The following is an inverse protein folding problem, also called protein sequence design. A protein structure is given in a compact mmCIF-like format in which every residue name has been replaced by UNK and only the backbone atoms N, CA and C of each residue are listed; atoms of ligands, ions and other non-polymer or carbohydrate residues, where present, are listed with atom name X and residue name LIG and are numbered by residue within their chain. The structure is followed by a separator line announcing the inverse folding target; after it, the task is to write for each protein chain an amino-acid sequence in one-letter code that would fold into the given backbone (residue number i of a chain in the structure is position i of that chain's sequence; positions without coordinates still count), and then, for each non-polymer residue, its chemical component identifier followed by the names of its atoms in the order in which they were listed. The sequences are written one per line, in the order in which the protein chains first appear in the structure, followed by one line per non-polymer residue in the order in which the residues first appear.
data_IF_206361926195
#
_entry.id   IF_206361926195
#
_cell.length_a   1.000
_cell.length_b   1.000
_cell.length_c   1.000
_cell.angle_alpha   90.00
_cell.angle_beta   90.00
_cell.angle_gamma   90.00
#
_symmetry.space_group_name_H-M   'P 1'
#
loop_
_entity.id
_entity.type
_entity.pdbx_description
1 polymer ?
#
# COMPACT_ATOMS: atom_id res chain seq x y z
N UNK A 1 -4.25 -15.48 -0.66
CA UNK A 1 -5.05 -14.73 -1.86
C UNK A 1 -5.40 -13.57 -1.61
N UNK A 2 -5.89 -12.61 -2.07
CA UNK A 2 -5.79 -10.78 -1.79
C UNK A 2 -7.84 -11.15 -2.38
N UNK A 3 -8.26 -10.79 -1.87
CA UNK A 3 -9.68 -10.42 -1.59
C UNK A 3 -10.35 -9.31 -2.41
N UNK A 4 -9.83 -8.43 -1.91
CA UNK A 4 -10.35 -6.87 -2.52
C UNK A 4 -8.77 -6.14 -2.38
N UNK A 5 -9.26 -5.19 -3.75
CA UNK A 5 -8.32 -4.10 -3.74
C UNK A 5 -8.76 -2.74 -3.21
N UNK A 6 -8.55 -2.28 -1.73
CA UNK A 6 -8.98 -1.76 -1.41
C UNK A 6 -8.34 -0.28 -0.76
N UNK A 7 -7.91 0.57 -2.05
CA UNK A 7 -7.03 1.44 -1.92
C UNK A 7 -6.69 2.50 -0.07
N UNK A 8 -5.99 2.57 0.73
CA UNK A 8 -5.63 3.23 2.25
C UNK A 8 -6.36 4.70 1.70
N UNK A 9 -6.42 5.08 0.80
CA UNK A 9 -6.70 6.97 0.28
C UNK A 9 -8.73 6.21 0.86
N UNK A 10 -9.25 5.24 0.60
CA UNK A 10 -10.80 4.68 1.05
C UNK A 10 -11.07 4.94 2.59
N UNK A 11 -9.98 4.45 3.42
CA UNK A 11 -9.89 4.31 4.62
C UNK A 11 -9.73 5.55 5.00
N UNK A 12 -8.86 6.82 4.65
CA UNK A 12 -8.55 8.15 4.83
C UNK A 12 -9.51 8.83 5.07
N UNK A 13 -10.35 8.24 3.74
CA UNK A 13 -11.77 9.40 3.64
C UNK A 13 -12.82 8.96 4.62
N UNK A 14 -12.69 7.29 5.15
CA UNK A 14 -13.78 7.40 5.56
C UNK A 14 -13.31 7.75 7.58
N UNK A 15 -12.04 7.93 8.02
CA UNK A 15 -11.51 8.39 9.13
C UNK A 15 -11.95 9.90 9.04
N UNK A 16 -11.30 10.66 8.32
CA UNK A 16 -11.54 12.13 8.15
C UNK A 16 -13.03 12.26 8.32
N UNK A 17 -13.88 11.66 7.58
CA UNK A 17 -15.67 12.19 7.79
C UNK A 17 -15.93 11.88 9.37
N UNK A 18 -15.54 11.11 9.40
CA UNK A 18 -16.30 10.29 10.50
C UNK A 18 -15.63 11.27 12.04
N UNK A 19 -14.17 12.03 12.03
CA UNK A 19 -13.68 12.67 12.53
C UNK A 19 -14.39 14.32 12.47
N UNK A 20 -14.87 14.56 10.82
CA UNK A 20 -15.27 16.10 11.20
C UNK A 20 -14.40 16.76 10.58
N UNK A 21 -13.45 16.47 10.39
CA UNK A 21 -11.94 16.97 9.22
C UNK A 21 -11.99 16.96 7.92
N UNK A 22 -12.05 18.24 7.44
CA UNK A 22 -11.51 18.21 5.44
C UNK A 22 -10.62 18.11 5.65
N UNK A 23 -10.36 17.32 4.35
CA UNK A 23 -8.96 16.76 3.70
C UNK A 23 -7.87 17.97 3.78
N UNK A 24 -8.43 19.41 3.32
CA UNK A 24 -7.21 20.52 3.62
C UNK A 24 -6.79 20.53 4.49
N UNK A 25 -7.66 20.57 5.66
CA UNK A 25 -7.46 20.85 6.94
C UNK A 25 -6.58 20.00 7.49
N UNK A 26 -6.70 18.53 7.43
CA UNK A 26 -5.84 17.53 7.78
C UNK A 26 -4.43 17.71 6.78
N UNK A 27 -4.55 17.97 5.96
CA UNK A 27 -3.32 18.41 5.32
C UNK A 27 -1.97 19.56 6.00
N UNK A 28 -3.34 20.54 6.12
CA UNK A 28 -2.74 21.51 6.98
C UNK A 28 -2.12 20.96 8.33
N UNK A 29 -2.65 19.92 9.16
CA UNK A 29 -1.91 19.91 10.46
C UNK A 29 -1.08 18.69 10.37
N UNK A 30 -0.71 17.70 9.00
CA UNK A 30 0.40 16.86 9.05
C UNK A 30 1.68 17.56 7.97
N UNK A 31 1.23 19.21 8.01
CA UNK A 31 2.27 19.74 7.32
C UNK A 31 2.75 18.92 5.61
N UNK A 32 1.80 18.81 4.69
CA UNK A 32 2.02 18.23 3.71
C UNK A 32 1.11 19.62 2.65
N UNK A 33 1.17 19.72 1.34
CA UNK A 33 0.21 20.15 0.33
C UNK A 33 -1.04 19.67 0.65
N UNK A 34 -2.13 20.33 0.23
CA UNK A 34 -3.33 19.58 0.64
C UNK A 34 -3.81 18.72 -0.76
N UNK A 35 -2.79 19.17 -1.84
CA UNK A 35 -2.63 18.00 -3.25
C UNK A 35 -2.45 16.83 -2.64
N UNK A 36 -1.62 16.70 -1.87
CA UNK A 36 -0.99 15.10 -2.01
C UNK A 36 -2.14 14.40 -0.92
N UNK A 37 -3.05 14.75 -0.17
CA UNK A 37 -4.11 14.36 0.73
C UNK A 37 -5.37 14.02 -0.33
N UNK A 38 -5.18 15.01 -1.35
CA UNK A 38 -6.71 14.51 -2.03
C UNK A 38 -6.18 13.82 -2.67
N UNK A 39 -5.32 13.73 -3.59
CA UNK A 39 -4.50 12.52 -4.68
C UNK A 39 -4.79 11.26 -3.72
N UNK A 40 -4.29 10.90 -2.95
CA UNK A 40 -4.39 9.64 -2.05
C UNK A 40 -5.39 9.31 -1.74
N UNK A 41 -6.83 10.35 -1.14
CA UNK A 41 -7.46 10.01 -1.08
C UNK A 41 -8.46 9.76 -2.10
N UNK A 42 -8.45 10.04 -3.63
CA UNK A 42 -8.58 9.56 -5.02
C UNK A 42 -8.06 8.44 -5.52
N UNK A 43 -7.36 8.18 -4.70
CA UNK A 43 -6.71 6.62 -5.15
C UNK A 43 -4.94 6.84 -6.18
N UNK A 44 -4.97 8.06 -6.35
CA UNK A 44 -4.00 8.52 -7.15
C UNK A 44 -2.65 8.55 -6.45
N UNK A 45 -2.72 8.34 -5.55
CA UNK A 45 -1.01 8.40 -5.22
C UNK A 45 -1.39 7.71 -3.83
N UNK A 46 0.12 6.82 -4.09
CA UNK A 46 0.03 5.87 -2.66
C UNK A 46 1.02 6.52 -1.30
N UNK A 47 0.74 5.41 -0.35
CA UNK A 47 1.17 6.00 0.92
C UNK A 47 2.73 5.67 1.08
N UNK A 48 3.52 6.76 1.01
CA UNK A 48 5.46 6.14 1.22
C UNK A 48 5.29 6.36 2.95
N UNK A 49 6.65 6.30 2.92
CA UNK A 49 7.31 5.98 4.74
C UNK A 49 6.84 7.65 5.16
N UNK A 50 7.01 8.28 4.49
CA UNK A 50 7.11 9.94 4.88
C UNK A 50 5.61 9.94 5.35
N UNK A 51 4.64 9.76 4.50
CA UNK A 51 3.40 9.92 4.39
C UNK A 51 2.67 9.33 5.43
N UNK A 52 3.18 7.81 6.06
CA UNK A 52 3.40 6.99 6.72
C UNK A 52 3.45 7.58 8.03
N UNK A 53 4.39 8.06 8.43
CA UNK A 53 4.80 8.68 9.28
C UNK A 53 3.95 9.64 9.92
N UNK A 54 3.84 10.78 9.09
CA UNK A 54 2.07 11.85 9.41
C UNK A 54 1.56 11.38 9.62
N UNK A 55 0.99 10.68 9.17
CA UNK A 55 -0.11 9.86 9.59
C UNK A 55 -0.40 9.28 10.40
N UNK A 56 0.42 8.38 11.03
CA UNK A 56 0.51 7.91 12.36
C UNK A 56 0.79 8.52 13.57
N UNK A 57 1.85 9.52 13.33
CA UNK A 57 1.67 10.77 14.30
C UNK A 57 0.82 11.45 14.71
N UNK A 58 -0.58 11.72 13.57
CA UNK A 58 -1.72 12.15 13.75
C UNK A 58 -2.96 11.15 14.44
N UNK A 59 -2.71 10.32 13.69
CA UNK A 59 -3.81 9.30 14.02
C UNK A 59 -3.72 8.64 15.46
N UNK A 60 -1.94 8.44 15.87
CA UNK A 60 -1.94 7.92 17.59
C UNK A 60 -1.83 6.76 16.98
N UNK A 61 -1.50 6.01 15.99
CA UNK A 61 -1.34 5.06 15.84
C UNK A 61 0.07 4.49 15.13
N UNK A 62 0.24 3.19 14.83
CA UNK A 62 1.74 2.73 14.59
C UNK A 62 1.87 2.98 12.76
N UNK A 63 2.68 3.85 12.26
CA UNK A 63 2.72 4.20 10.64
C UNK A 63 3.06 2.87 9.88
N UNK A 64 3.27 1.69 10.07
CA UNK A 64 3.20 0.39 9.74
C UNK A 64 1.77 0.24 9.01
N UNK A 65 0.70 0.80 10.17
CA UNK A 65 -0.51 -0.13 9.80
C UNK A 65 -0.92 0.64 8.23
N UNK A 66 -0.34 1.97 8.06
CA UNK A 66 -0.82 2.37 6.48
C UNK A 66 0.19 1.96 5.51
N UNK A 67 1.08 1.54 5.73
CA UNK A 67 2.26 0.80 5.17
C UNK A 67 1.49 -0.65 4.48
N UNK A 68 0.94 -1.30 5.38
CA UNK A 68 0.46 -2.62 5.08
C UNK A 68 -0.84 -2.07 4.05
N UNK A 69 -1.63 -1.11 4.49
CA UNK A 69 -2.82 -1.41 3.23
C UNK A 69 -2.55 -0.91 2.16
N UNK A 70 -1.42 -0.26 2.04
CA UNK A 70 -1.20 0.17 0.94
C UNK A 70 -0.43 -1.16 0.07
N UNK A 71 0.13 -1.77 0.75
CA UNK A 71 0.78 -2.80 0.41
C UNK A 71 0.19 -4.19 -0.09
N UNK A 72 -1.16 -4.18 0.37
CA UNK A 72 -1.83 -5.10 0.33
C UNK A 72 -3.06 -4.69 -0.47
N UNK A 73 -3.13 -2.99 -0.85
CA UNK A 73 -3.98 -2.96 -2.20
C UNK A 73 -2.87 -3.19 -3.87
N UNK A 74 -1.43 -2.97 -3.55
CA UNK A 74 -0.66 -3.52 -4.17
C UNK A 74 -0.89 -4.76 -4.73
N UNK A 75 -0.56 -5.36 -3.76
CA UNK A 75 -0.56 -7.10 -4.02
C UNK A 75 -1.42 -7.19 -4.72
N UNK A 76 -2.98 -6.72 -3.88
CA UNK A 76 -4.53 -7.17 -4.87
C UNK A 76 -4.75 -6.62 -6.02
N UNK A 77 -4.33 -5.43 -6.38
CA UNK A 77 -4.04 -4.68 -7.89
C UNK A 77 -2.90 -6.13 -8.96
N UNK A 78 -1.92 -6.22 -8.40
CA UNK A 78 -1.45 -7.01 -9.13
C UNK A 78 -1.45 -8.38 -9.69
N UNK A 79 -1.89 -8.78 -8.37
CA UNK A 79 -2.75 -10.23 -8.69
C UNK A 79 -4.16 -10.69 -9.61
N UNK A 80 -4.88 -9.48 -9.47
CA UNK A 80 -5.93 -9.33 -10.38
C UNK A 80 -5.04 -9.20 -12.15
N UNK A 81 -4.57 -8.44 -12.10
CA UNK A 81 -4.07 -7.90 -13.42
C UNK A 81 -3.31 -9.24 -13.70
N UNK A 82 -2.17 -9.58 -13.17
CA UNK A 82 -0.80 -10.51 -13.67
C UNK A 82 -0.86 -11.77 -12.70
N UNK A 83 -1.52 -11.89 -12.10
CA UNK A 83 -1.27 -13.22 -10.98
C UNK A 83 -1.44 -14.31 -12.07
N UNK A 84 -2.50 -14.89 -12.47
CA UNK A 84 -2.77 -15.62 -13.24
C UNK A 84 -1.53 -16.22 -14.34
N UNK A 85 -1.21 -15.22 -14.96
CA UNK A 85 0.10 -15.29 -15.79
C UNK A 85 1.48 -15.76 -14.97
N UNK A 86 1.26 -15.39 -13.55
CA UNK A 86 2.81 -15.47 -12.72
C UNK A 86 2.41 -17.03 -12.12
N UNK A 87 1.29 -17.27 -11.94
CA UNK A 87 1.37 -18.68 -11.21
C UNK A 87 1.27 -19.69 -12.44
N UNK A 88 1.97 -19.24 -13.58
CA UNK A 88 2.16 -20.27 -14.58
C UNK A 88 3.58 -20.69 -14.88
N UNK A 89 4.71 -19.28 -14.14
CA UNK A 89 6.13 -19.74 -14.13
C UNK A 89 6.33 -20.80 -13.68
N UNK A 90 7.90 -21.02 -13.53
CA UNK A 90 8.44 -22.07 -13.18
C UNK A 90 8.70 -21.80 -12.02
N UNK A 91 8.59 -22.77 -10.90
CA UNK A 91 9.01 -22.16 -9.41
C UNK A 91 10.17 -22.86 -9.46
N UNK A 92 11.26 -22.88 -8.15
CA UNK A 92 12.51 -23.44 -7.83
C UNK A 92 12.39 -24.84 -8.05
N UNK A 93 10.77 -25.71 -7.38
CA UNK A 93 11.04 -26.78 -7.46
C UNK A 93 11.22 -27.89 -9.39
N UNK A 94 11.30 -26.56 -9.83
CA UNK A 94 12.09 -26.84 -11.65
C UNK A 94 13.24 -27.26 -11.58
N UNK A 95 13.98 -27.04 -10.27
CA UNK A 95 15.47 -26.62 -10.88
C UNK A 95 15.90 -28.47 -10.67
N UNK A 96 16.68 -28.40 -11.21
CA UNK A 96 18.00 -29.97 -10.99
C UNK A 96 17.84 -29.93 -9.36
N UNK A 97 18.64 -31.12 -9.30
CA UNK A 97 19.44 -30.99 -7.54
C UNK A 97 20.26 -29.80 -7.10
N UNK A 98 20.41 -29.66 -5.79
CA UNK A 98 21.32 -28.71 -5.73
C UNK A 98 22.91 -29.15 -5.93
N UNK A 99 23.02 -30.15 -5.90
CA UNK A 99 24.65 -30.58 -5.64
C UNK A 99 25.06 -30.58 -7.26
N UNK A 100 24.16 -30.66 -8.19
CA UNK A 100 24.13 -30.48 -9.61
C UNK A 100 24.24 -29.37 -10.33
N UNK A 101 23.71 -28.58 -9.57
CA UNK A 101 23.45 -26.68 -9.79
C UNK A 101 25.11 -25.72 -9.47
N UNK A 102 25.24 -24.89 -10.50
CA UNK A 102 26.54 -24.38 -10.01
C UNK A 102 26.17 -23.45 -9.17
N UNK A 103 27.40 -22.95 -8.54
CA UNK A 103 26.93 -22.08 -7.46
C UNK A 103 26.52 -20.84 -7.72
N UNK A 104 26.08 -19.88 -7.43
CA UNK A 104 25.26 -18.38 -7.42
C UNK A 104 26.37 -17.47 -6.69
N UNK A 105 26.46 -16.68 -6.82
CA UNK A 105 27.60 -15.44 -6.03
C UNK A 105 26.66 -14.66 -6.38
#
# INVERSE_FOLDING_TARGET
MFMRAIHPGSVLKDELTELGITPTEFARQIDVPPNRVSQIIAGKRSITGDTALRFGHWFGTDPQFWLNLQAQFELAAADKETGPSIRHLPTKDALPPQDEQPRLV
#
